data_IF_795603760999
#
_entry.id   IF_795603760999
#
_cell.length_a   1.000
_cell.length_b   1.000
_cell.length_c   1.000
_cell.angle_alpha   90.00
_cell.angle_beta   90.00
_cell.angle_gamma   90.00
#
_symmetry.space_group_name_H-M   'P 1'
#
loop_
_entity.id
_entity.type
_entity.pdbx_description
1 polymer ?
#
# COMPACT_ATOMS: atom_id res chain seq x y z
N UNK A 1 15.42 44.11 26.31
CA UNK A 1 14.03 44.24 27.39
C UNK A 1 13.41 43.34 25.96
N UNK A 2 13.34 42.04 26.41
CA UNK A 2 12.91 41.13 27.95
C UNK A 2 10.94 40.80 27.60
N UNK A 3 10.70 39.75 27.40
CA UNK A 3 10.00 38.95 27.86
C UNK A 3 9.86 37.68 27.12
N UNK A 4 10.64 36.48 27.56
CA UNK A 4 9.97 35.11 27.58
C UNK A 4 10.70 34.16 28.93
N UNK A 5 10.27 34.66 30.01
CA UNK A 5 11.01 34.08 31.29
C UNK A 5 10.29 33.86 32.46
N UNK A 6 8.59 33.83 32.08
CA UNK A 6 7.39 33.40 32.92
C UNK A 6 7.10 31.67 32.73
N UNK A 7 7.42 31.09 31.55
CA UNK A 7 7.22 29.74 31.17
C UNK A 7 8.17 28.52 31.62
N UNK A 8 9.71 29.06 31.62
CA UNK A 8 10.24 27.85 31.95
C UNK A 8 10.98 27.44 33.07
N UNK A 9 10.27 28.37 34.31
CA UNK A 9 10.46 28.32 35.75
C UNK A 9 9.35 27.67 36.45
N UNK A 10 7.70 27.42 35.56
CA UNK A 10 6.70 26.81 36.10
C UNK A 10 7.31 25.69 35.40
N UNK A 11 7.46 24.94 34.15
CA UNK A 11 7.72 23.92 33.79
C UNK A 11 9.01 22.71 34.66
N UNK A 12 9.89 23.87 35.11
CA UNK A 12 11.10 23.30 36.05
C UNK A 12 10.55 23.24 37.47
N UNK A 13 9.68 23.83 37.87
CA UNK A 13 9.17 23.53 39.34
C UNK A 13 8.04 21.88 39.28
N UNK A 14 7.37 21.70 38.69
CA UNK A 14 6.61 20.74 38.09
C UNK A 14 7.52 19.95 37.97
N UNK A 15 9.06 19.67 37.36
CA UNK A 15 9.63 18.42 37.26
C UNK A 15 9.99 18.46 38.39
N UNK A 16 10.65 19.28 39.02
CA UNK A 16 11.35 18.94 40.35
C UNK A 16 10.50 18.65 41.58
N UNK A 17 8.98 18.80 41.18
CA UNK A 17 8.11 17.83 42.69
C UNK A 17 7.90 16.63 41.88
N UNK A 18 8.09 16.03 40.99
CA UNK A 18 8.12 14.67 40.32
C UNK A 18 9.24 14.20 40.87
N UNK A 19 10.69 14.10 41.18
CA UNK A 19 12.01 13.07 41.10
C UNK A 19 12.42 13.42 42.10
N UNK A 20 11.97 13.25 43.78
CA UNK A 20 13.18 13.31 44.77
C UNK A 20 12.72 11.80 45.17
N UNK A 21 13.41 10.97 44.54
CA UNK A 21 13.68 9.85 45.35
C UNK A 21 14.66 9.73 46.75
N UNK A 22 13.85 9.85 47.82
CA UNK A 22 14.46 10.09 48.74
C UNK A 22 14.33 8.24 49.81
N UNK A 23 15.86 7.89 49.49
CA UNK A 23 16.00 6.26 50.24
C UNK A 23 15.63 7.03 51.66
N UNK A 24 14.63 6.02 52.33
CA UNK A 24 14.73 5.99 53.63
C UNK A 24 13.26 5.08 54.17
N UNK A 25 12.86 4.10 54.42
CA UNK A 25 11.86 3.67 55.40
C UNK A 25 9.91 3.69 55.07
N UNK A 26 9.64 2.80 54.84
CA UNK A 26 8.49 1.78 55.29
C UNK A 26 7.34 2.04 54.47
N UNK A 27 6.25 1.05 54.53
CA UNK A 27 5.64 0.84 53.50
C UNK A 27 4.11 1.27 53.03
N UNK A 28 4.34 2.83 52.51
CA UNK A 28 2.97 3.29 52.12
C UNK A 28 2.57 2.67 50.58
N UNK A 29 1.05 2.40 51.10
CA UNK A 29 -0.07 1.95 49.94
C UNK A 29 0.40 1.75 48.46
N UNK A 30 -0.08 0.69 47.94
CA UNK A 30 0.47 0.44 46.62
C UNK A 30 -0.55 1.82 45.69
N UNK A 31 0.06 2.98 45.43
CA UNK A 31 -0.75 3.85 44.34
C UNK A 31 -0.71 2.80 42.93
N UNK A 32 -2.06 2.15 43.00
CA UNK A 32 -1.66 1.79 41.80
C UNK A 32 -2.15 2.71 40.42
N UNK A 33 -0.85 2.08 39.50
CA UNK A 33 -0.86 3.12 38.46
C UNK A 33 -1.97 2.84 37.68
N UNK A 34 -2.77 3.66 37.38
CA UNK A 34 -4.56 3.60 36.80
C UNK A 34 -3.78 3.20 35.34
N UNK A 35 -4.28 1.72 35.14
CA UNK A 35 -3.56 1.39 33.64
C UNK A 35 -4.98 1.89 32.96
N UNK A 36 -4.61 2.56 32.21
CA UNK A 36 -5.67 2.38 30.97
C UNK A 36 -6.62 1.67 30.09
N UNK A 37 -7.42 1.25 31.12
CA UNK A 37 -8.58 0.19 30.98
C UNK A 37 -9.31 0.87 29.28
N UNK A 38 -9.04 0.10 28.82
CA UNK A 38 -9.27 0.05 27.02
C UNK A 38 -11.04 -0.41 27.45
N UNK A 39 -11.68 0.96 27.97
CA UNK A 39 -13.19 0.28 28.04
C UNK A 39 -13.70 -0.18 26.74
N UNK A 40 -14.03 -1.42 26.48
CA UNK A 40 -14.58 -2.06 25.25
C UNK A 40 -16.08 -1.70 25.32
N UNK A 41 -16.40 -0.50 24.58
CA UNK A 41 -17.12 -0.08 24.33
C UNK A 41 -18.49 -0.96 24.09
N UNK A 42 -19.44 -1.03 25.50
CA UNK A 42 -20.63 -2.19 25.55
C UNK A 42 -20.91 -2.14 24.21
N UNK A 43 -20.90 -3.85 23.97
CA UNK A 43 -21.24 -4.03 22.61
C UNK A 43 -22.74 -4.12 23.01
N UNK A 44 -23.57 -2.80 21.80
CA UNK A 44 -25.12 -3.29 22.30
C UNK A 44 -25.30 -4.52 21.54
N UNK A 45 -26.06 -4.91 22.37
CA UNK A 45 -26.76 -6.35 22.62
C UNK A 45 -27.59 -6.45 20.80
N UNK A 46 -26.74 -6.60 19.42
CA UNK A 46 -27.05 -7.34 18.52
C UNK A 46 -26.87 -8.49 18.45
N UNK A 47 -27.54 -9.18 19.18
CA UNK A 47 -27.58 -10.61 19.14
C UNK A 47 -26.87 -11.35 17.84
N UNK A 48 -25.30 -11.29 18.66
CA UNK A 48 -24.41 -12.62 18.17
C UNK A 48 -25.00 -13.93 17.35
N UNK A 49 -26.59 -13.93 16.55
CA UNK A 49 -26.18 -14.98 16.20
C UNK A 49 -26.69 -14.63 14.46
N UNK A 50 -26.03 -15.19 13.43
CA UNK A 50 -26.09 -15.17 11.73
C UNK A 50 -26.83 -14.01 11.30
N UNK A 51 -25.97 -12.88 10.70
CA UNK A 51 -26.09 -12.16 9.65
C UNK A 51 -26.60 -13.36 8.29
N UNK A 52 -27.68 -13.59 8.46
CA UNK A 52 -28.33 -14.58 7.97
C UNK A 52 -27.36 -14.15 6.54
N UNK A 53 -27.37 -15.68 5.78
CA UNK A 53 -27.05 -15.24 4.06
C UNK A 53 -27.72 -14.18 3.48
N UNK A 54 -29.37 -14.72 3.48
CA UNK A 54 -30.01 -13.78 3.21
C UNK A 54 -29.95 -12.25 3.29
N UNK A 55 -29.75 -11.59 4.47
CA UNK A 55 -29.02 -10.46 5.36
C UNK A 55 -28.51 -9.76 4.07
N UNK A 56 -27.29 -10.63 3.90
CA UNK A 56 -25.65 -10.00 3.08
C UNK A 56 -26.31 -10.42 1.77
N UNK A 57 -27.38 -11.56 1.31
CA UNK A 57 -27.78 -11.03 -0.26
C UNK A 57 -29.10 -9.47 -0.33
N UNK A 58 -29.30 -9.37 0.60
CA UNK A 58 -30.04 -8.60 0.52
C UNK A 58 -29.19 -7.06 0.59
N UNK A 59 -27.84 -6.70 1.43
CA UNK A 59 -26.96 -5.36 1.42
C UNK A 59 -26.23 -5.55 -0.47
N UNK A 60 -26.12 -6.65 -0.42
CA UNK A 60 -25.28 -6.95 -2.24
C UNK A 60 -26.32 -6.41 -2.73
N UNK A 61 -27.85 -6.76 -2.99
CA UNK A 61 -28.67 -6.55 -3.96
C UNK A 61 -29.64 -4.57 -3.71
N UNK A 62 -29.04 -4.02 -2.26
CA UNK A 62 -29.42 -3.08 -2.39
C UNK A 62 -28.00 -1.60 -3.08
N UNK A 63 -27.12 -2.14 -3.13
CA UNK A 63 -25.81 -1.39 -3.84
C UNK A 63 -26.41 -1.23 -5.40
N UNK A 64 -26.57 0.36 -5.44
CA UNK A 64 -27.09 0.51 -6.43
C UNK A 64 -26.16 2.32 -6.95
N UNK A 65 -26.33 2.97 -8.11
CA UNK A 65 -25.42 3.66 -8.49
C UNK A 65 -26.05 5.24 -7.71
N UNK A 66 -27.52 5.20 -7.71
CA UNK A 66 -28.22 6.28 -7.26
C UNK A 66 -28.06 6.48 -5.38
N UNK A 67 -27.53 5.39 -4.93
CA UNK A 67 -27.54 5.66 -3.91
C UNK A 67 -26.57 6.07 -3.39
N UNK A 68 -26.13 7.12 -2.00
CA UNK A 68 -25.67 8.10 -2.14
C UNK A 68 -23.90 6.75 -1.62
N UNK A 69 -22.49 7.60 -1.81
CA UNK A 69 -21.46 7.22 -1.87
C UNK A 69 -20.92 6.30 -0.13
N UNK A 70 -21.65 7.15 0.54
CA UNK A 70 -21.30 7.08 1.97
C UNK A 70 -21.90 5.60 2.55
N UNK A 71 -23.39 5.59 1.71
CA UNK A 71 -24.20 4.15 2.07
C UNK A 71 -23.34 2.93 1.82
N UNK A 72 -23.37 3.15 0.54
CA UNK A 72 -22.96 1.88 -0.44
C UNK A 72 -21.54 1.16 0.09
N UNK A 73 -20.34 3.11 0.00
CA UNK A 73 -19.15 2.28 1.14
C UNK A 73 -19.33 1.49 2.87
N UNK A 74 -20.58 1.78 3.67
CA UNK A 74 -20.91 1.12 4.39
C UNK A 74 -21.61 -0.10 4.39
N UNK A 75 -22.15 -0.50 3.02
CA UNK A 75 -22.75 -1.45 2.50
C UNK A 75 -21.50 -2.83 2.67
N UNK A 76 -20.60 -2.03 1.56
CA UNK A 76 -19.62 -2.86 1.58
C UNK A 76 -18.64 -3.19 2.38
N UNK A 77 -18.39 -2.50 3.40
CA UNK A 77 -17.93 -2.96 4.38
C UNK A 77 -18.97 -3.66 5.57
N UNK A 78 -20.00 -3.78 5.74
CA UNK A 78 -20.21 -4.88 6.36
C UNK A 78 -20.19 -5.80 5.70
N UNK A 79 -20.65 -5.80 4.24
CA UNK A 79 -20.22 -7.45 3.58
C UNK A 79 -19.12 -7.97 3.63
N UNK A 80 -18.08 -7.22 3.72
CA UNK A 80 -16.63 -7.23 3.96
C UNK A 80 -16.35 -7.90 4.99
N UNK A 81 -17.17 -7.44 6.40
CA UNK A 81 -16.51 -8.20 7.38
C UNK A 81 -17.43 -10.10 7.74
N UNK A 82 -18.12 -10.03 6.17
CA UNK A 82 -18.74 -11.44 6.51
C UNK A 82 -17.75 -12.39 5.39
N UNK A 83 -16.75 -11.83 5.08
CA UNK A 83 -15.88 -12.69 3.83
C UNK A 83 -14.88 -14.17 4.98
N UNK A 84 -15.04 -15.58 3.95
CA UNK A 84 -15.57 -15.60 3.12
C UNK A 84 -17.02 -15.93 2.83
N UNK A 85 -17.51 -15.66 1.71
CA UNK A 85 -19.11 -15.91 1.09
C UNK A 85 -19.20 -16.90 0.32
N UNK A 86 -20.43 -17.22 0.46
CA UNK A 86 -20.70 -18.82 -0.66
C UNK A 86 -20.27 -18.11 -1.92
N UNK A 87 -20.49 -18.73 -3.33
CA UNK A 87 -19.67 -18.89 -4.00
C UNK A 87 -20.75 -18.06 -4.73
N UNK A 88 -22.24 -18.27 -4.94
CA UNK A 88 -23.36 -17.79 -5.45
C UNK A 88 -22.96 -16.35 -5.15
N UNK A 89 -23.07 -15.90 -3.62
CA UNK A 89 -22.75 -14.26 -3.05
C UNK A 89 -21.33 -13.89 -3.36
N UNK A 90 -20.89 -14.41 -3.71
CA UNK A 90 -19.36 -13.76 -4.52
C UNK A 90 -19.46 -13.69 -5.87
N UNK A 91 -20.03 -14.35 -6.52
CA UNK A 91 -20.65 -13.95 -8.20
C UNK A 91 -21.23 -13.18 -8.12
N UNK A 92 -22.55 -12.83 -7.58
CA UNK A 92 -23.61 -11.95 -7.77
C UNK A 92 -23.01 -10.31 -7.12
N UNK A 93 -21.64 -10.55 -5.66
CA UNK A 93 -21.31 -9.48 -5.53
C UNK A 93 -20.24 -8.71 -6.69
N UNK A 94 -19.56 -9.55 -7.41
CA UNK A 94 -18.44 -9.65 -8.36
C UNK A 94 -19.32 -8.71 -9.65
N UNK A 95 -20.06 -9.38 -10.34
CA UNK A 95 -20.87 -8.70 -10.42
C UNK A 95 -21.78 -7.24 -10.65
N UNK A 96 -21.97 -7.23 -9.30
CA UNK A 96 -21.98 -5.61 -8.95
C UNK A 96 -21.23 -4.79 -9.12
N UNK A 97 -20.01 -4.99 -8.61
CA UNK A 97 -18.82 -4.27 -8.56
C UNK A 97 -18.22 -4.23 -9.68
N UNK A 98 -18.61 -4.67 -10.78
CA UNK A 98 -18.17 -4.83 -12.16
C UNK A 98 -18.90 -3.37 -12.95
N UNK A 99 -20.80 -3.68 -12.47
CA UNK A 99 -21.46 -3.17 -12.86
C UNK A 99 -21.54 -1.20 -12.45
N UNK A 100 -21.47 -1.27 -11.67
CA UNK A 100 -21.50 -0.21 -10.04
C UNK A 100 -20.07 1.01 -10.55
N UNK A 101 -19.05 0.02 -10.83
CA UNK A 101 -17.97 0.74 -10.86
C UNK A 101 -17.65 2.21 -12.00
N UNK A 102 -17.55 1.54 -13.43
CA UNK A 102 -18.02 2.55 -14.15
C UNK A 102 -19.16 4.06 -14.20
N UNK A 103 -20.01 3.49 -13.71
CA UNK A 103 -21.55 4.64 -13.10
C UNK A 103 -20.38 5.54 -11.83
N UNK A 104 -19.92 5.36 -10.96
CA UNK A 104 -19.42 5.98 -9.86
C UNK A 104 -18.24 7.05 -9.95
N UNK A 105 -18.70 7.88 -9.39
CA UNK A 105 -18.22 9.32 -9.83
C UNK A 105 -16.71 9.48 -8.25
N UNK A 106 -17.28 8.86 -7.08
CA UNK A 106 -16.85 9.35 -5.96
C UNK A 106 -15.53 8.33 -5.77
N UNK A 107 -14.29 9.03 -5.88
CA UNK A 107 -12.71 8.34 -6.25
C UNK A 107 -12.55 7.56 -4.68
N UNK A 108 -13.13 7.47 -3.67
CA UNK A 108 -13.20 6.76 -2.48
C UNK A 108 -13.97 5.53 -2.60
N UNK A 109 -15.02 5.37 -2.76
CA UNK A 109 -15.75 4.05 -3.03
C UNK A 109 -15.36 3.54 -4.34
N UNK A 110 -15.28 3.83 -5.22
CA UNK A 110 -14.20 3.28 -6.62
C UNK A 110 -13.31 2.38 -5.83
N UNK A 111 -12.16 2.78 -4.83
CA UNK A 111 -11.49 2.56 -4.22
C UNK A 111 -11.38 1.42 -3.23
N UNK A 112 -12.82 2.20 -2.53
CA UNK A 112 -13.68 0.37 -1.73
C UNK A 112 -14.25 -0.78 -2.66
N UNK A 113 -14.54 -0.57 -3.84
CA UNK A 113 -14.96 -1.70 -4.75
C UNK A 113 -13.38 -2.44 -5.13
N UNK A 114 -12.76 -1.86 -5.73
CA UNK A 114 -11.33 -2.27 -6.07
C UNK A 114 -10.70 -3.24 -4.82
N UNK A 115 -10.62 -2.62 -3.24
CA UNK A 115 -10.34 -3.60 -2.42
C UNK A 115 -11.32 -4.54 -1.89
N UNK A 116 -12.44 -4.13 -2.19
CA UNK A 116 -13.33 -5.68 -2.41
C UNK A 116 -12.93 -6.65 -3.28
N UNK A 117 -12.85 -6.78 -4.71
CA UNK A 117 -12.56 -7.16 -5.49
C UNK A 117 -11.07 -8.09 -5.33
N UNK A 118 -10.11 -7.51 -4.58
CA UNK A 118 -9.05 -7.88 -4.12
C UNK A 118 -9.42 -9.25 -2.81
N UNK A 119 -10.40 -9.17 -2.43
CA UNK A 119 -11.12 -10.07 -1.08
C UNK A 119 -11.94 -10.77 -1.58
N UNK A 120 -12.42 -10.82 -3.08
CA UNK A 120 -13.20 -12.14 -3.48
C UNK A 120 -12.42 -13.15 -3.47
N UNK A 121 -12.58 -14.25 -3.09
CA UNK A 121 -11.99 -15.26 -2.87
C UNK A 121 -12.07 -16.28 -4.37
N UNK A 122 -12.03 -15.48 -5.06
CA UNK A 122 -12.36 -15.98 -6.54
C UNK A 122 -11.24 -17.07 -7.14
N UNK A 123 -11.89 -18.59 -7.68
CA UNK A 123 -11.13 -19.31 -8.21
C UNK A 123 -10.13 -18.68 -9.54
N UNK A 124 -8.83 -19.03 -10.22
CA UNK A 124 -8.16 -18.51 -11.08
C UNK A 124 -8.72 -18.45 -12.21
N UNK A 125 -9.28 -18.84 -13.03
CA UNK A 125 -10.08 -18.39 -14.21
C UNK A 125 -11.03 -16.65 -14.11
N UNK A 126 -11.49 -17.20 -12.86
CA UNK A 126 -12.35 -15.73 -12.06
C UNK A 126 -11.44 -14.60 -12.07
N UNK A 127 -10.03 -14.90 -11.52
CA UNK A 127 -9.11 -13.87 -10.76
C UNK A 127 -9.04 -13.42 -11.77
N UNK A 128 -8.65 -13.93 -13.34
CA UNK A 128 -7.67 -13.48 -14.69
C UNK A 128 -8.77 -12.45 -15.54
N UNK A 129 -10.09 -12.78 -15.36
CA UNK A 129 -11.17 -12.17 -15.63
C UNK A 129 -11.04 -10.65 -14.65
N UNK A 130 -11.25 -10.56 -13.88
CA UNK A 130 -10.99 -9.58 -12.80
C UNK A 130 -10.20 -8.61 -12.90
N UNK A 131 -8.57 -9.50 -13.44
CA UNK A 131 -7.78 -8.75 -13.67
C UNK A 131 -8.21 -7.86 -14.63
N UNK A 132 -8.56 -8.36 -15.76
CA UNK A 132 -8.59 -7.97 -17.29
C UNK A 132 -9.74 -6.35 -16.63
N UNK A 133 -10.51 -7.13 -16.12
CA UNK A 133 -11.93 -6.05 -15.60
C UNK A 133 -11.03 -4.77 -15.24
N UNK A 134 -10.51 -4.80 -14.34
CA UNK A 134 -9.34 -4.09 -13.93
C UNK A 134 -8.67 -3.11 -14.26
N UNK A 135 -7.44 -3.73 -15.07
CA UNK A 135 -7.15 -2.96 -16.38
C UNK A 135 -7.78 -2.40 -17.36
N UNK A 136 -8.85 -2.75 -17.62
CA UNK A 136 -9.88 -1.70 -18.79
C UNK A 136 -10.72 -0.53 -17.60
N UNK A 137 -10.65 -0.88 -16.48
CA UNK A 137 -11.30 0.39 -15.72
C UNK A 137 -10.48 1.42 -15.53
N UNK A 138 -9.02 1.32 -15.44
CA UNK A 138 -7.97 1.92 -14.81
C UNK A 138 -7.19 3.12 -16.42
N UNK A 139 -8.07 2.37 -17.72
CA UNK A 139 -7.29 2.74 -19.02
C UNK A 139 -7.91 4.23 -18.96
N UNK A 140 -8.86 4.93 -18.59
CA UNK A 140 -9.88 6.14 -18.51
C UNK A 140 -9.76 6.28 -17.35
N UNK A 141 -9.32 6.50 -16.23
CA UNK A 141 -9.37 6.69 -14.73
C UNK A 141 -8.38 8.24 -14.90
N UNK A 142 -8.82 9.22 -14.11
CA UNK A 142 -8.28 10.34 -13.87
C UNK A 142 -7.38 10.21 -12.53
N UNK A 143 -8.74 10.20 -11.38
CA UNK A 143 -8.08 9.73 -10.33
C UNK A 143 -7.13 9.28 -9.72
N UNK A 144 -5.70 9.70 -9.13
CA UNK A 144 -4.41 8.81 -8.76
C UNK A 144 -4.77 8.02 -7.52
N UNK A 145 -5.53 8.34 -6.85
CA UNK A 145 -6.18 7.38 -5.62
C UNK A 145 -6.82 6.26 -6.53
N UNK A 146 -7.72 5.97 -6.98
CA UNK A 146 -8.21 5.07 -8.17
C UNK A 146 -7.13 4.10 -8.68
N UNK A 147 -6.77 4.86 -9.50
CA UNK A 147 -5.17 4.36 -10.19
C UNK A 147 -4.44 3.99 -9.19
N UNK A 148 -4.04 4.43 -8.36
CA UNK A 148 -2.97 3.75 -7.60
C UNK A 148 -3.53 2.41 -6.54
N UNK A 149 -4.39 2.24 -6.20
CA UNK A 149 -5.41 1.73 -5.49
C UNK A 149 -5.90 0.39 -6.31
N UNK A 150 -6.41 0.56 -7.55
CA UNK A 150 -6.37 -0.50 -8.86
C UNK A 150 -4.99 -1.45 -9.23
N UNK A 151 -3.58 -0.53 -9.35
CA UNK A 151 -2.57 -0.42 -9.18
C UNK A 151 -1.96 -1.78 -8.55
N UNK A 152 -2.00 -1.49 -7.14
CA UNK A 152 -2.00 -1.75 -6.02
C UNK A 152 -2.70 -3.71 -5.79
N UNK A 153 -3.99 -3.13 -6.26
CA UNK A 153 -5.02 -4.54 -6.72
C UNK A 153 -4.54 -5.67 -7.26
N UNK A 154 -4.80 -4.91 -8.47
CA UNK A 154 -3.52 -5.99 -9.66
C UNK A 154 -2.77 -6.70 -9.17
N UNK A 155 -1.33 -5.94 -8.59
CA UNK A 155 -0.59 -6.46 -8.29
C UNK A 155 -0.30 -7.73 -7.33
N UNK A 156 -1.07 -7.65 -6.51
CA UNK A 156 -1.19 -7.99 -5.39
C UNK A 156 -2.09 -9.74 -6.43
N UNK A 157 -3.81 -9.71 -7.25
CA UNK A 157 -3.78 -10.61 -7.61
C UNK A 157 -3.01 -11.36 -8.46
N UNK A 158 -2.04 -10.70 -9.47
CA UNK A 158 -1.45 -10.87 -10.31
C UNK A 158 -0.03 -11.84 -9.55
N UNK A 159 0.30 -11.47 -8.28
CA UNK A 159 0.86 -12.48 -7.33
C UNK A 159 0.70 -13.78 -7.35
N UNK A 160 -1.08 -13.92 -7.20
CA UNK A 160 -1.59 -15.14 -6.92
C UNK A 160 -1.33 -16.09 -8.14
N UNK A 161 -1.70 -15.90 -9.30
CA UNK A 161 -1.86 -16.32 -10.11
C UNK A 161 -0.64 -16.79 -11.19
N UNK A 162 0.83 -16.03 -10.97
CA UNK A 162 2.06 -15.64 -11.87
C UNK A 162 1.85 -16.08 -13.29
N UNK A 163 1.01 -15.68 -14.23
CA UNK A 163 0.83 -15.59 -15.42
C UNK A 163 1.05 -14.62 -16.01
N UNK A 164 1.90 -15.58 -17.45
CA UNK A 164 2.97 -14.54 -18.03
C UNK A 164 2.30 -13.34 -19.34
N UNK A 165 1.08 -13.60 -19.72
CA UNK A 165 0.11 -13.06 -20.63
C UNK A 165 -0.60 -11.83 -19.67
N UNK A 166 -1.48 -11.76 -18.40
CA UNK A 166 -1.05 -10.85 -17.59
C UNK A 166 -0.47 -10.25 -17.23
N UNK A 167 0.43 -10.58 -16.68
CA UNK A 167 2.09 -9.67 -15.94
C UNK A 167 2.24 -8.65 -17.17
N UNK A 168 2.63 -8.90 -18.56
CA UNK A 168 2.27 -8.39 -20.03
C UNK A 168 2.19 -6.79 -20.17
N UNK A 169 0.34 -7.61 -19.96
CA UNK A 169 -0.22 -6.38 -19.88
C UNK A 169 -0.50 -5.61 -18.73
N UNK A 170 -0.75 -5.77 -17.33
CA UNK A 170 -0.07 -5.43 -16.19
C UNK A 170 1.16 -3.90 -16.50
N UNK A 171 1.97 -4.51 -16.87
CA UNK A 171 3.80 -4.29 -17.08
C UNK A 171 3.73 -2.84 -18.41
N UNK A 172 2.82 -3.46 -19.28
CA UNK A 172 2.31 -2.53 -20.24
C UNK A 172 1.72 -0.81 -20.12
N UNK A 173 0.91 -1.45 -18.99
CA UNK A 173 -0.18 -0.37 -18.21
C UNK A 173 0.72 0.58 -17.70
N UNK A 174 1.28 -0.12 -16.83
CA UNK A 174 2.39 0.34 -15.93
C UNK A 174 3.41 1.50 -16.15
N UNK A 175 3.98 1.19 -17.63
CA UNK A 175 5.06 1.73 -18.50
C UNK A 175 4.18 3.03 -19.17
N UNK A 176 2.78 2.87 -19.09
CA UNK A 176 2.30 4.22 -19.74
C UNK A 176 2.13 5.13 -18.59
N UNK A 177 1.37 4.46 -17.24
CA UNK A 177 1.12 5.57 -15.73
C UNK A 177 2.03 6.03 -15.52
N UNK A 178 3.41 5.13 -15.53
CA UNK A 178 4.41 6.08 -15.04
C UNK A 178 4.97 7.35 -15.44
N UNK A 179 3.93 7.74 -16.28
CA UNK A 179 4.98 8.97 -16.86
C UNK A 179 4.11 10.32 -16.35
N UNK A 180 3.04 9.73 -15.57
CA UNK A 180 2.16 11.08 -14.98
C UNK A 180 2.57 11.33 -14.00
N UNK A 181 1.98 12.49 -13.40
CA UNK A 181 2.81 13.48 -11.94
C UNK A 181 2.68 13.09 -11.27
N UNK A 182 1.71 11.85 -10.08
CA UNK A 182 1.47 11.76 -9.01
C UNK A 182 2.77 10.57 -8.70
N UNK A 183 3.29 11.03 -7.44
CA UNK A 183 4.86 10.21 -6.74
C UNK A 183 3.95 8.65 -6.68
N UNK A 184 2.58 8.57 -5.59
CA UNK A 184 2.39 7.37 -5.59
C UNK A 184 2.15 6.25 -6.74
N UNK A 185 1.74 7.29 -7.78
CA UNK A 185 1.40 6.33 -9.31
C UNK A 185 2.93 5.55 -9.44
N UNK A 186 3.65 6.67 -9.62
CA UNK A 186 4.90 6.33 -10.34
C UNK A 186 6.01 5.64 -9.02
N UNK A 187 5.51 5.10 -7.83
CA UNK A 187 6.43 4.26 -6.94
C UNK A 187 5.58 3.31 -7.33
N UNK A 188 3.74 2.87 -7.14
CA UNK A 188 3.15 1.86 -7.25
C UNK A 188 3.67 1.20 -8.78
N UNK A 189 4.13 2.12 -10.20
CA UNK A 189 4.16 1.73 -11.22
C UNK A 189 5.75 0.78 -11.31
N UNK A 190 6.55 1.41 -10.72
CA UNK A 190 8.28 0.80 -10.69
C UNK A 190 8.21 0.26 -9.89
N UNK A 191 7.41 -0.45 -8.53
CA UNK A 191 7.51 -1.73 -7.44
C UNK A 191 6.41 -2.99 -8.66
N UNK A 192 5.97 -2.35 -9.55
CA UNK A 192 4.66 -3.40 -10.90
C UNK A 192 5.90 -3.77 -12.07
N UNK A 193 6.40 -2.56 -11.94
CA UNK A 193 7.66 -3.44 -13.42
C UNK A 193 8.84 -4.21 -12.60
N UNK A 194 9.43 -3.83 -11.47
CA UNK A 194 10.62 -4.62 -10.55
C UNK A 194 9.88 -6.05 -10.60
N UNK A 195 8.96 -6.36 -10.00
CA UNK A 195 8.26 -7.28 -9.33
C UNK A 195 7.53 -7.94 -10.46
N UNK A 196 6.99 -7.15 -12.49
CA UNK A 196 6.70 -8.59 -12.28
C UNK A 196 7.50 -8.61 -14.38
N UNK A 197 8.51 -8.28 -13.80
CA UNK A 197 9.74 -8.15 -15.16
C UNK A 197 9.91 -9.82 -15.33
N UNK A 198 9.75 -10.48 -16.13
CA UNK A 198 10.44 -11.54 -17.33
C UNK A 198 11.65 -11.85 -17.04
N UNK A 199 12.21 -12.24 -16.14
CA UNK A 199 13.14 -12.72 -15.23
C UNK A 199 14.04 -13.92 -16.01
N UNK A 200 13.68 -14.39 -17.63
CA UNK A 200 14.15 -15.61 -18.52
C UNK A 200 14.18 -14.69 -19.38
N UNK A 201 13.74 -13.51 -19.80
CA UNK A 201 14.49 -12.41 -20.74
C UNK A 201 15.76 -11.49 -20.08
N UNK A 202 16.55 -11.35 -20.70
CA UNK A 202 17.58 -10.86 -20.34
C UNK A 202 17.46 -8.87 -21.04
N UNK A 203 16.63 -9.05 -21.90
CA UNK A 203 16.49 -7.42 -22.45
C UNK A 203 15.67 -7.18 -21.90
N UNK A 204 14.29 -7.47 -20.97
CA UNK A 204 13.27 -7.00 -20.64
C UNK A 204 13.81 -6.65 -19.74
N UNK A 205 14.57 -7.29 -18.62
CA UNK A 205 15.29 -6.96 -17.39
C UNK A 205 16.20 -5.93 -16.78
N UNK A 206 16.94 -5.72 -18.51
CA UNK A 206 18.01 -5.06 -18.62
C UNK A 206 16.92 -3.47 -19.06
N UNK A 207 15.92 -3.55 -19.97
CA UNK A 207 14.61 -2.00 -19.59
C UNK A 207 14.45 -1.87 -18.33
N UNK A 208 13.75 -2.94 -18.18
CA UNK A 208 13.11 -2.70 -16.62
C UNK A 208 14.28 -2.06 -15.37
N UNK A 209 15.56 -2.64 -15.76
CA UNK A 209 16.50 -1.68 -14.55
C UNK A 209 17.00 -0.33 -15.08
N UNK A 210 16.77 -0.09 -16.33
CA UNK A 210 17.48 1.24 -16.99
C UNK A 210 16.05 1.89 -16.91
N UNK A 211 15.10 1.75 -16.84
CA UNK A 211 13.51 2.58 -16.55
C UNK A 211 13.77 2.85 -14.99
N UNK A 212 13.74 1.94 -14.61
CA UNK A 212 13.75 2.14 -12.74
C UNK A 212 14.64 3.25 -12.38
N UNK A 213 15.97 2.86 -12.91
CA UNK A 213 17.39 3.86 -12.78
C UNK A 213 17.22 4.73 -13.00
N UNK A 214 16.34 5.59 -14.29
CA UNK A 214 15.74 6.50 -14.35
C UNK A 214 14.73 7.65 -13.52
N UNK A 215 14.40 7.14 -12.90
CA UNK A 215 13.84 7.20 -11.84
C UNK A 215 14.70 7.62 -10.25
N UNK A 216 15.35 7.21 -10.34
CA UNK A 216 16.60 7.36 -8.64
C UNK A 216 16.84 8.44 -8.68
N UNK A 217 16.97 9.87 -9.94
CA UNK A 217 16.87 11.20 -9.67
C UNK A 217 15.82 12.05 -9.73
N UNK A 218 14.69 11.38 -9.16
CA UNK A 218 13.31 12.17 -9.29
C UNK A 218 13.47 13.27 -8.14
N UNK A 219 13.03 14.21 -8.36
CA UNK A 219 12.57 15.42 -7.29
C UNK A 219 12.13 14.65 -5.58
N UNK A 220 10.80 13.93 -6.35
CA UNK A 220 10.53 13.17 -4.99
C UNK A 220 11.13 12.08 -4.31
N UNK A 221 11.53 11.94 -3.41
CA UNK A 221 11.76 10.99 -1.97
C UNK A 221 11.53 9.63 -2.30
N UNK A 222 10.06 9.73 -2.21
CA UNK A 222 9.73 8.48 -2.43
C UNK A 222 9.61 7.66 -3.61
N UNK A 223 9.75 8.33 -4.65
CA UNK A 223 10.39 7.97 -6.11
C UNK A 223 11.40 7.60 -5.75
N UNK A 224 12.43 7.84 -5.66
CA UNK A 224 14.04 7.80 -5.16
C UNK A 224 13.84 6.48 -5.21
N UNK A 225 13.44 6.46 -3.54
CA UNK A 225 13.63 5.34 -2.59
C UNK A 225 13.15 4.37 -3.42
N UNK A 226 12.42 4.40 -3.90
CA UNK A 226 10.98 3.11 -4.53
C UNK A 226 11.74 2.38 -5.78
N UNK A 227 12.71 3.36 -6.48
CA UNK A 227 13.64 3.52 -7.43
C UNK A 227 14.36 2.31 -6.93
N UNK A 228 15.36 2.86 -5.85
CA UNK A 228 16.85 2.08 -5.38
C UNK A 228 16.21 0.70 -4.92
N UNK A 229 15.21 0.70 -4.04
CA UNK A 229 14.71 -0.75 -3.66
C UNK A 229 13.78 -1.85 -4.92
N UNK A 230 13.66 -0.93 -5.80
CA UNK A 230 13.22 -2.09 -7.14
C UNK A 230 14.31 -2.24 -7.95
N UNK A 231 15.70 -1.51 -7.80
CA UNK A 231 17.15 -1.95 -8.34
C UNK A 231 17.65 -2.45 -7.51
N UNK A 232 17.78 -2.51 -6.40
CA UNK A 232 18.18 -3.74 -5.50
C UNK A 232 17.25 -5.37 -5.70
N UNK A 233 15.59 -5.12 -5.93
CA UNK A 233 15.45 -6.31 -6.13
C UNK A 233 15.58 -6.96 -7.89
N UNK A 234 15.94 -6.17 -8.54
CA UNK A 234 15.77 -6.77 -9.69
C UNK A 234 17.50 -7.42 -9.62
N UNK A 235 18.40 -6.68 -8.76
CA UNK A 235 19.76 -7.32 -8.55
C UNK A 235 19.70 -9.00 -8.07
N UNK A 236 18.53 -8.79 -6.81
CA UNK A 236 18.50 -10.00 -5.98
C UNK A 236 17.93 -11.19 -6.82
N UNK A 237 17.61 -10.75 -8.12
CA UNK A 237 17.00 -11.69 -9.02
C UNK A 237 17.92 -12.05 -10.03
N UNK A 238 19.19 -11.40 -10.09
CA UNK A 238 20.24 -11.63 -11.22
C UNK A 238 20.59 -10.66 -12.14
N UNK A 239 19.70 -9.33 -11.96
CA UNK A 239 19.97 -8.47 -12.80
C UNK A 239 21.40 -7.85 -12.53
N UNK A 240 22.29 -7.53 -13.74
CA UNK A 240 23.79 -7.19 -13.43
C UNK A 240 23.96 -5.57 -13.20
N UNK A 241 24.09 -5.08 -12.19
CA UNK A 241 24.77 -3.50 -11.79
C UNK A 241 25.62 -3.00 -12.55
N UNK A 242 25.64 -2.09 -13.14
CA UNK A 242 26.93 -1.80 -13.79
C UNK A 242 27.31 -0.88 -12.55
N UNK A 243 28.81 -1.48 -12.47
CA UNK A 243 29.65 -0.14 -11.53
C UNK A 243 29.69 0.72 -11.62
N UNK A 244 29.34 1.42 -12.74
CA UNK A 244 29.65 2.91 -13.19
C UNK A 244 28.22 3.98 -11.90
N UNK A 245 27.28 3.24 -11.29
CA UNK A 245 26.15 3.42 -11.25
C UNK A 245 26.54 3.24 -9.62
N UNK A 246 27.47 2.97 -8.97
CA UNK A 246 28.39 2.82 -8.03
C UNK A 246 28.35 4.17 -7.76
N UNK A 247 29.43 5.44 -8.31
CA UNK A 247 29.25 6.95 -8.11
C UNK A 247 28.13 7.52 -7.91
N UNK A 248 27.26 7.23 -8.91
CA UNK A 248 26.22 7.42 -8.55
C UNK A 248 25.28 7.68 -7.65
N UNK A 249 25.09 6.82 -7.19
CA UNK A 249 24.16 6.11 -5.79
C UNK A 249 24.89 6.48 -4.64
N UNK A 250 26.22 6.87 -4.54
CA UNK A 250 27.30 7.31 -3.33
C UNK A 250 26.82 8.68 -3.33
N UNK A 251 25.81 9.18 -4.22
CA UNK A 251 25.78 10.81 -3.83
C UNK A 251 24.65 10.52 -2.93
N UNK A 252 24.16 9.73 -2.86
CA UNK A 252 22.30 9.92 -2.21
C UNK A 252 23.02 9.30 -0.90
N UNK A 253 24.16 8.99 -0.25
CA UNK A 253 24.25 8.72 1.19
C UNK A 253 24.11 10.12 1.69
N UNK A 254 24.46 11.11 0.89
CA UNK A 254 24.11 12.66 1.85
C UNK A 254 22.43 13.57 1.68
N UNK A 255 21.93 12.66 0.93
CA UNK A 255 20.48 12.53 1.10
C UNK A 255 19.80 13.29 2.27
N UNK A 256 19.15 14.40 2.03
CA UNK A 256 17.82 14.92 2.57
C UNK A 256 16.80 13.71 3.59
N UNK A 257 16.72 12.88 3.20
CA UNK A 257 15.43 11.53 3.03
C UNK A 257 16.39 10.73 3.45
N UNK A 258 16.36 9.91 5.25
CA UNK A 258 16.92 8.62 5.56
C UNK A 258 16.28 7.59 4.85
N UNK A 259 14.51 7.51 4.41
CA UNK A 259 14.16 6.56 3.46
C UNK A 259 15.68 6.17 1.88
N UNK A 260 15.67 7.12 1.90
CA UNK A 260 16.55 7.50 0.41
C UNK A 260 18.10 6.72 0.66
N UNK A 261 18.92 7.40 2.01
CA UNK A 261 19.66 6.99 2.39
C UNK A 261 19.91 5.45 2.72
N UNK A 262 19.18 5.12 3.55
CA UNK A 262 18.93 3.56 3.96
C UNK A 262 19.04 2.62 2.21
N UNK A 263 18.49 3.42 1.72
CA UNK A 263 18.25 2.16 0.20
C UNK A 263 19.14 2.46 -0.51
N UNK A 264 20.30 3.04 -0.58
CA UNK A 264 21.31 3.95 -1.31
C UNK A 264 22.24 2.80 -0.88
N UNK A 265 22.49 2.82 0.32
CA UNK A 265 23.26 1.81 1.16
C UNK A 265 23.36 0.52 0.80
N UNK A 266 21.93 0.49 1.09
CA UNK A 266 21.47 -1.31 0.52
C UNK A 266 21.89 -1.60 -0.77
N UNK A 267 21.72 -0.88 -1.64
CA UNK A 267 22.21 -0.75 -3.41
C UNK A 267 23.55 -0.98 -3.44
N UNK A 268 24.39 -0.31 -2.57
CA UNK A 268 25.76 0.21 -2.51
C UNK A 268 26.91 -1.36 -2.38
N UNK A 269 25.87 -2.02 -1.05
CA UNK A 269 26.41 -2.98 -0.45
C UNK A 269 26.13 -4.20 -1.48
N UNK A 270 24.96 -4.21 -2.44
CA UNK A 270 24.71 -4.86 -3.43
C UNK A 270 25.86 -4.79 -4.12
N UNK A 271 26.09 -3.70 -4.74
CA UNK A 271 26.81 -3.39 -5.81
C UNK A 271 28.66 -4.06 -5.81
N UNK A 272 28.67 -3.90 -4.19
CA UNK A 272 30.31 -4.22 -3.24
C UNK A 272 30.17 -5.55 -4.07
N UNK A 273 29.27 -6.21 -3.11
CA UNK A 273 29.22 -7.60 -3.55
C UNK A 273 28.83 -8.29 -5.15
N UNK A 274 28.92 -7.44 -5.92
CA UNK A 274 28.95 -8.15 -7.08
C UNK A 274 30.41 -7.92 -7.77
N UNK A 275 31.48 -7.16 -7.18
CA UNK A 275 32.38 -7.09 -7.85
C UNK A 275 33.90 -6.67 -6.61
N UNK A 276 33.59 -7.78 -5.66
CA UNK A 276 34.30 -7.91 -4.59
C UNK A 276 35.97 -8.97 -4.80
N UNK A 277 35.77 -9.05 -6.23
CA UNK A 277 36.56 -9.90 -6.31
C UNK A 277 37.17 -9.82 -7.78
N UNK A 278 37.06 -8.91 -8.46
CA UNK A 278 37.82 -8.03 -9.39
C UNK A 278 38.50 -7.14 -9.14
#
# INVERSE_FOLDING_TARGET
>A
MAARAPIKKRALAEFQSSHTITVDAEPAESRSVKRLRIIKKPAEDSTLEGTSAAAIEREIAALDSERPASENFRALSKIVAHLPLSSALMMMLHSKLITLFPKEEDSALKAKYLTTFQLLNLAHPELMSTIDEILRMVQNETSSLVINSSLTVVLKLASSVNDTVSNNRILGLAKKLVKRTDAKVKCKCLEIIGLLTPFDDSNAVKTALQLVHSYSHSHEPRVRTTAFKMMLHLNGKGANLDVQIYGEVSKYLDDDYESVKLASIQLLWAISQSYSDQ
#
